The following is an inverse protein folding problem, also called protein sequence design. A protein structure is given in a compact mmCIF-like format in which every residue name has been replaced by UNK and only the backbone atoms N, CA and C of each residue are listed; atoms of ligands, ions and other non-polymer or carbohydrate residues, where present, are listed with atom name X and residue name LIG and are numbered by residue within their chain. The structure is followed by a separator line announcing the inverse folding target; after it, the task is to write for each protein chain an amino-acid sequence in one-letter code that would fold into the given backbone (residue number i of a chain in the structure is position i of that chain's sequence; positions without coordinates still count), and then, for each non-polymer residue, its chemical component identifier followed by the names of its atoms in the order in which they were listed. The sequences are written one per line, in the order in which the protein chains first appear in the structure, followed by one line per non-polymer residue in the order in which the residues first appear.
data_IF_476058119342
#
_entry.id   IF_476058119342
#
_cell.length_a   1.000
_cell.length_b   1.000
_cell.length_c   1.000
_cell.angle_alpha   90.00
_cell.angle_beta   90.00
_cell.angle_gamma   90.00
#
_symmetry.space_group_name_H-M   'P 1'
#
loop_
_entity.id
_entity.type
_entity.pdbx_description
1 polymer ?
#
# COMPACT_ATOMS: atom_id res chain seq x y z
N UNK A 1 3.13 22.57 -3.11
CA UNK A 1 4.21 23.18 -4.08
C UNK A 1 4.18 24.45 -3.08
N UNK A 2 3.32 25.10 -2.14
CA UNK A 2 3.29 26.17 -0.91
C UNK A 2 4.12 26.48 -0.09
N UNK A 3 4.96 25.68 0.62
CA UNK A 3 5.95 25.36 1.87
C UNK A 3 7.17 26.16 0.78
N UNK A 4 7.39 27.10 1.33
CA UNK A 4 9.18 27.44 0.71
C UNK A 4 10.11 26.80 1.66
N UNK A 5 9.83 25.98 2.67
CA UNK A 5 11.21 25.19 4.01
C UNK A 5 11.27 23.89 3.24
N UNK A 6 10.21 23.57 2.59
CA UNK A 6 10.20 21.97 1.48
C UNK A 6 11.41 22.16 0.33
N UNK A 7 11.08 23.81 -0.49
CA UNK A 7 11.24 23.71 -1.24
C UNK A 7 12.73 23.78 -1.39
N UNK A 8 13.47 24.82 -0.23
CA UNK A 8 15.19 24.81 0.05
C UNK A 8 15.45 23.45 0.61
N UNK A 9 14.33 22.27 1.40
CA UNK A 9 14.89 21.12 1.71
C UNK A 9 15.18 20.55 0.04
N UNK A 10 14.56 20.62 -0.51
CA UNK A 10 14.65 19.74 -2.10
C UNK A 10 15.97 20.19 -2.80
N UNK A 11 15.78 21.59 -2.69
CA UNK A 11 16.99 22.25 -3.70
C UNK A 11 18.57 21.71 -2.98
N UNK A 12 18.55 21.45 -1.28
CA UNK A 12 19.42 21.04 -0.57
C UNK A 12 20.12 19.83 -0.52
N UNK A 13 18.73 19.11 -1.26
CA UNK A 13 19.17 17.44 -1.48
C UNK A 13 19.39 16.86 -2.58
N UNK A 14 18.96 17.90 -3.82
CA UNK A 14 18.75 17.60 -5.40
C UNK A 14 17.79 16.90 -5.94
N UNK A 15 16.88 17.06 -4.96
CA UNK A 15 15.34 16.15 -5.39
C UNK A 15 14.82 17.25 -5.97
N UNK A 16 14.13 16.46 -7.50
CA UNK A 16 13.44 17.22 -8.57
C UNK A 16 11.78 16.76 -8.53
N UNK A 17 11.21 16.23 -7.59
CA UNK A 17 9.83 15.73 -7.32
C UNK A 17 9.85 15.84 -5.97
N UNK A 18 8.53 15.56 -5.69
CA UNK A 18 8.21 15.93 -4.21
C UNK A 18 7.76 14.34 -3.46
N UNK A 19 7.89 13.46 -4.44
CA UNK A 19 7.60 12.30 -4.09
C UNK A 19 8.85 12.11 -3.67
N UNK A 20 10.10 12.28 -3.76
CA UNK A 20 11.54 12.25 -3.16
C UNK A 20 12.04 12.83 -1.82
N UNK A 21 10.90 13.78 -1.32
CA UNK A 21 10.91 14.24 -0.36
C UNK A 21 9.99 13.32 0.95
N UNK A 22 9.17 13.03 0.02
CA UNK A 22 8.26 11.89 0.64
C UNK A 22 9.09 9.95 1.24
N UNK A 23 9.74 9.93 0.05
CA UNK A 23 10.95 8.62 -0.02
C UNK A 23 11.80 8.44 0.83
N UNK A 24 12.16 9.93 1.13
CA UNK A 24 13.51 10.33 2.53
C UNK A 24 12.66 10.15 3.52
N UNK A 25 11.65 10.54 3.86
CA UNK A 25 11.33 10.39 5.64
C UNK A 25 10.72 9.16 5.58
N UNK A 26 10.44 8.24 4.94
CA UNK A 26 9.85 7.16 4.97
C UNK A 26 10.90 5.92 5.27
N UNK A 27 11.80 6.19 4.09
CA UNK A 27 13.03 5.34 4.49
C UNK A 27 13.97 5.46 5.51
N UNK A 28 13.92 6.41 5.91
CA UNK A 28 14.54 7.31 7.62
C UNK A 28 13.33 6.76 8.17
N UNK A 29 12.36 6.81 8.80
CA UNK A 29 11.53 6.21 9.57
C UNK A 29 11.37 4.52 9.81
N UNK A 30 11.32 4.19 8.20
CA UNK A 30 11.38 2.27 8.36
C UNK A 30 13.11 1.82 9.33
N UNK A 31 13.81 2.65 8.43
CA UNK A 31 15.16 2.63 9.37
C UNK A 31 15.48 2.53 10.38
N UNK A 32 15.12 3.84 10.93
CA UNK A 32 15.15 4.00 12.56
C UNK A 32 14.28 2.53 12.96
N UNK A 33 12.74 1.97 12.97
CA UNK A 33 11.88 1.15 13.61
C UNK A 33 12.98 -0.25 13.97
N UNK A 34 13.61 -0.52 12.26
CA UNK A 34 14.58 -1.92 12.39
C UNK A 34 15.85 -1.49 12.85
N UNK A 35 16.44 -0.25 13.15
CA UNK A 35 17.71 -0.16 13.91
C UNK A 35 16.89 -0.38 15.63
N UNK A 36 16.10 0.03 15.92
CA UNK A 36 15.32 -0.73 17.54
C UNK A 36 14.43 -1.75 17.17
N UNK A 37 15.12 -2.97 16.33
CA UNK A 37 14.84 -4.20 15.86
C UNK A 37 13.36 -4.37 16.29
N UNK A 38 12.39 -3.26 15.79
CA UNK A 38 11.15 -3.71 16.05
C UNK A 38 10.47 -4.25 14.31
N UNK A 39 9.82 -4.91 13.64
CA UNK A 39 9.10 -5.49 12.55
C UNK A 39 7.96 -4.08 12.09
N UNK A 40 7.42 -3.84 10.71
CA UNK A 40 6.49 -2.70 10.61
C UNK A 40 5.62 -3.28 9.85
N UNK A 41 4.51 -2.84 10.28
CA UNK A 41 3.62 -3.10 8.24
C UNK A 41 3.36 -1.31 8.02
N UNK A 42 3.40 -1.44 6.81
CA UNK A 42 3.16 0.03 5.86
C UNK A 42 1.83 -0.26 5.30
N UNK A 43 1.45 0.76 4.94
CA UNK A 43 0.42 0.79 3.87
C UNK A 43 1.00 0.61 2.28
N UNK A 44 0.08 0.71 1.35
CA UNK A 44 1.46 0.46 -0.16
C UNK A 44 1.57 1.28 -0.39
N UNK A 45 1.41 2.55 -0.33
CA UNK A 45 1.86 4.02 -0.58
C UNK A 45 3.15 4.20 -1.05
N UNK A 46 4.19 3.73 -0.06
CA UNK A 46 5.57 3.66 0.24
C UNK A 46 5.49 2.63 -0.95
N UNK A 47 5.44 1.70 -1.48
CA UNK A 47 5.68 0.80 -2.21
C UNK A 47 4.80 1.35 -3.98
N UNK A 48 4.63 2.01 -3.32
CA UNK A 48 3.71 2.65 -5.05
C UNK A 48 4.56 3.98 -5.57
N UNK A 49 4.89 4.18 -4.31
CA UNK A 49 6.14 5.46 -4.35
C UNK A 49 7.59 5.01 -4.38
N UNK A 50 7.73 4.18 -5.15
CA UNK A 50 9.31 3.48 -5.12
C UNK A 50 10.23 3.65 -3.86
N UNK A 51 9.66 3.13 -3.02
CA UNK A 51 10.13 2.78 -1.14
C UNK A 51 10.40 1.21 -1.88
N UNK A 52 12.13 1.35 -1.24
CA UNK A 52 12.27 -0.43 -1.13
C UNK A 52 11.92 -0.50 0.36
N UNK A 53 11.25 -1.35 0.81
CA UNK A 53 10.96 -1.49 2.16
C UNK A 53 11.75 -2.83 2.43
N UNK A 54 12.05 -3.11 3.80
CA UNK A 54 12.80 -4.47 4.03
C UNK A 54 12.01 -5.52 3.87
N UNK A 55 12.68 -6.85 3.01
CA UNK A 55 11.82 -7.99 2.85
C UNK A 55 10.72 -8.63 4.17
N UNK A 56 11.00 -8.70 4.54
CA UNK A 56 10.32 -9.43 5.97
C UNK A 56 8.93 -7.83 6.40
N UNK A 57 9.00 -6.79 5.83
CA UNK A 57 7.92 -5.93 5.79
C UNK A 57 6.43 -6.69 5.49
N UNK A 58 5.28 -6.39 5.97
CA UNK A 58 3.53 -6.71 5.42
C UNK A 58 3.47 -5.47 4.99
N UNK A 59 3.09 -5.52 3.88
CA UNK A 59 2.39 -4.09 2.85
C UNK A 59 0.59 -4.34 3.44
N UNK A 60 0.46 -3.34 3.36
CA UNK A 60 -1.33 -3.22 3.29
C UNK A 60 -2.32 -2.53 2.21
N UNK A 61 -2.72 -3.20 0.98
CA UNK A 61 -3.40 -3.11 0.16
C UNK A 61 -4.82 -2.28 0.38
N UNK A 62 -5.09 -1.06 0.13
CA UNK A 62 -6.16 -0.43 0.40
C UNK A 62 -6.38 0.35 -0.75
N UNK A 63 -6.61 0.82 -1.62
CA UNK A 63 -6.65 1.22 -3.10
C UNK A 63 -7.28 0.54 -4.05
N UNK A 64 -8.65 0.75 -4.53
CA UNK A 64 -9.77 0.28 -5.34
C UNK A 64 -10.67 1.14 -6.23
N UNK A 65 -10.63 0.83 -7.54
CA UNK A 65 -11.98 1.56 -8.17
C UNK A 65 -13.48 1.69 -7.33
N UNK A 66 -13.61 1.05 -5.90
CA UNK A 66 -14.88 1.58 -5.09
C UNK A 66 -14.61 2.79 -4.06
N UNK A 67 -13.32 3.30 -3.83
CA UNK A 67 -13.24 4.41 -3.11
C UNK A 67 -13.29 6.01 -4.13
N UNK A 68 -12.31 5.55 -5.64
CA UNK A 68 -12.06 6.29 -6.53
C UNK A 68 -12.21 6.03 -7.95
N UNK A 69 -12.59 6.70 -8.95
CA UNK A 69 -13.19 6.04 -9.81
C UNK A 69 -11.54 6.15 -10.82
N UNK A 70 -10.61 7.08 -10.27
CA UNK A 70 -9.25 7.32 -10.89
C UNK A 70 -7.97 6.12 -10.07
N UNK A 71 -8.36 5.71 -9.32
CA UNK A 71 -7.80 4.41 -8.71
C UNK A 71 -7.89 3.12 -10.11
N UNK A 72 -7.49 2.27 -9.76
CA UNK A 72 -7.45 0.65 -10.42
C UNK A 72 -8.25 -0.32 -9.37
N UNK A 73 -8.24 -1.37 -10.03
CA UNK A 73 -8.86 -2.42 -9.63
C UNK A 73 -7.78 -2.97 -8.22
N UNK A 74 -8.16 -3.50 -6.83
CA UNK A 74 -7.27 -3.80 -5.52
C UNK A 74 -6.47 -5.17 -6.75
N UNK A 75 -6.84 -5.92 -7.04
CA UNK A 75 -6.22 -7.42 -7.87
C UNK A 75 -4.81 -6.18 -8.76
N UNK A 76 -4.69 -5.47 -9.31
CA UNK A 76 -3.92 -4.88 -10.04
C UNK A 76 -3.09 -4.13 -9.32
N UNK A 77 -3.08 -3.80 -8.00
CA UNK A 77 -1.84 -3.22 -7.04
C UNK A 77 -1.30 -4.50 -6.18
N UNK A 78 -2.14 -5.82 -5.96
CA UNK A 78 -1.79 -6.69 -5.00
C UNK A 78 -0.53 -7.26 -5.70
N UNK A 79 -0.76 -7.51 -7.52
CA UNK A 79 0.31 -8.52 -7.96
C UNK A 79 1.76 -7.78 -8.14
N UNK A 80 1.81 -6.90 -8.62
CA UNK A 80 3.19 -5.91 -8.53
C UNK A 80 4.22 -6.44 -6.82
N UNK A 81 3.39 -6.22 -5.80
CA UNK A 81 3.61 -6.42 -3.91
C UNK A 81 4.25 -7.53 -4.01
N UNK A 82 3.04 -8.60 -4.47
CA UNK A 82 2.92 -10.03 -4.41
C UNK A 82 4.28 -10.21 -5.07
N UNK A 83 4.65 -9.89 -6.34
CA UNK A 83 6.07 -10.32 -7.39
C UNK A 83 7.16 -9.66 -6.55
N UNK A 84 7.60 -8.64 -6.25
CA UNK A 84 8.51 -8.34 -4.69
C UNK A 84 8.37 -8.68 -3.68
N UNK A 85 7.78 -10.17 -2.83
CA UNK A 85 8.11 -10.90 -2.69
C UNK A 85 7.20 -10.75 -0.94
N UNK A 86 6.96 -9.50 -0.52
CA UNK A 86 6.49 -8.98 0.75
C UNK A 86 4.70 -10.54 1.18
N UNK A 87 4.83 -9.83 1.86
CA UNK A 87 3.79 -10.17 2.71
C UNK A 87 2.57 -9.17 2.56
N UNK A 88 1.08 -9.48 2.59
CA UNK A 88 0.36 -8.54 2.45
C UNK A 88 -1.05 -8.65 3.34
N UNK A 89 -1.52 -7.63 3.95
CA UNK A 89 -3.03 -7.60 4.12
C UNK A 89 -3.70 -7.04 3.23
N UNK A 90 -4.78 -7.76 2.34
CA UNK A 90 -6.13 -6.93 1.84
C UNK A 90 -6.74 -6.28 2.83
N UNK A 91 -7.30 -5.07 2.67
CA UNK A 91 -8.14 -4.12 3.28
C UNK A 91 -9.30 -3.37 2.21
N UNK A 92 -8.87 -3.54 1.21
CA UNK A 92 -9.45 -2.58 -0.06
C UNK A 92 -10.97 -3.29 -0.07
N UNK A 93 -11.09 -4.34 -0.23
CA UNK A 93 -12.87 -4.81 0.14
C UNK A 93 -13.50 -4.22 1.45
N UNK A 94 -12.57 -4.09 2.11
CA UNK A 94 -13.61 -3.93 3.25
C UNK A 94 -13.35 -2.73 4.30
N UNK A 95 -13.50 -1.39 3.24
CA UNK A 95 -13.73 -0.01 3.81
C UNK A 95 -15.27 0.08 4.14
N UNK A 96 -15.21 -0.77 5.79
CA UNK A 96 -16.82 -0.61 6.58
C UNK A 96 -17.21 0.79 7.01
N UNK A 97 -16.36 1.72 7.02
CA UNK A 97 -16.76 3.16 6.79
C UNK A 97 -17.37 3.83 6.10
N UNK A 98 -17.58 3.24 4.65
CA UNK A 98 -18.32 3.77 3.27
C UNK A 98 -19.64 2.99 3.87
N UNK A 99 -20.84 3.26 4.07
CA UNK A 99 -21.75 3.27 3.81
C UNK A 99 -22.98 2.87 3.00
N UNK A 100 -23.44 2.05 2.42
CA UNK A 100 -24.50 1.41 1.07
C UNK A 100 -25.84 1.43 1.71
N UNK A 101 -26.75 1.91 1.09
CA UNK A 101 -28.33 1.07 1.49
C UNK A 101 -28.35 -0.26 0.73
N UNK A 102 -29.26 -1.32 1.31
CA UNK A 102 -29.22 -2.49 1.51
C UNK A 102 -28.18 -3.47 2.07
N UNK A 103 -28.11 -4.84 1.59
CA UNK A 103 -27.17 -6.06 2.28
C UNK A 103 -25.75 -5.57 1.66
N UNK A 104 -25.17 -4.85 2.01
CA UNK A 104 -23.83 -4.43 1.77
C UNK A 104 -22.83 -5.23 2.01
N UNK A 105 -23.46 -6.11 3.29
CA UNK A 105 -22.18 -7.18 3.53
C UNK A 105 -21.80 -8.22 3.11
N UNK A 106 -22.73 -8.35 1.39
CA UNK A 106 -22.89 -9.30 0.11
C UNK A 106 -21.17 -8.89 -0.44
N UNK A 107 -21.14 -7.56 -0.37
CA UNK A 107 -19.79 -7.49 -0.76
C UNK A 107 -19.04 -7.60 -0.57
N UNK A 108 -18.66 -7.55 1.24
CA UNK A 108 -17.57 -7.93 1.39
C UNK A 108 -16.73 -9.92 1.81
N UNK A 109 -18.11 -10.21 1.53
CA UNK A 109 -18.50 -11.36 1.32
C UNK A 109 -17.99 -11.94 0.14
N UNK A 110 -18.24 -11.50 -0.87
CA UNK A 110 -17.96 -11.82 -2.05
C UNK A 110 -16.25 -11.37 -2.60
N UNK A 111 -15.38 -10.37 -1.77
CA UNK A 111 -14.18 -10.37 -2.16
C UNK A 111 -12.95 -11.30 -1.36
N UNK A 112 -12.75 -12.14 -2.59
CA UNK A 112 -12.18 -13.32 -2.75
C UNK A 112 -10.39 -13.00 -2.82
N UNK A 113 -9.52 -13.03 -1.34
CA UNK A 113 -8.41 -12.36 -1.74
C UNK A 113 -7.09 -13.52 -2.06
N UNK A 114 -7.91 -14.71 -2.45
CA UNK A 114 -7.38 -15.47 -3.20
C UNK A 114 -6.60 -15.02 -4.97
N UNK A 115 -5.41 -14.78 -4.80
CA UNK A 115 -4.42 -14.20 -6.24
C UNK A 115 -4.22 -15.84 -6.95
N UNK A 116 -4.95 -15.94 -7.67
CA UNK A 116 -4.82 -17.14 -8.31
C UNK A 116 -3.38 -16.88 -9.78
N UNK A 117 -2.07 -17.13 -8.61
CA UNK A 117 -0.63 -16.90 -9.29
C UNK A 117 -0.82 -18.42 -10.09
N UNK A 118 -1.77 -19.41 -10.46
CA UNK A 118 -1.56 -20.42 -10.88
C UNK A 118 -1.69 -21.49 -10.53
N UNK A 119 -1.20 -21.54 -9.28
CA UNK A 119 -1.82 -22.50 -8.05
C UNK A 119 -3.45 -22.35 -7.77
N UNK A 120 -4.30 -23.64 -8.50
CA UNK A 120 -5.88 -23.59 -8.12
C UNK A 120 -6.15 -22.69 -6.54
N UNK A 121 -6.56 -22.03 -6.61
CA UNK A 121 -7.20 -21.89 -4.75
C UNK A 121 -7.67 -23.42 -4.75
N UNK A 122 -6.80 -24.03 -3.62
CA UNK A 122 -7.62 -24.96 -2.53
C UNK A 122 -8.82 -24.35 -1.70
N UNK A 123 -10.10 -24.07 -2.17
CA UNK A 123 -11.48 -24.16 -1.49
C UNK A 123 -11.08 -24.70 0.00
N UNK A 124 -10.66 -23.78 1.18
CA UNK A 124 -10.79 -24.22 2.33
C UNK A 124 -12.46 -23.81 3.03
N UNK A 125 -13.14 -24.61 1.83
CA UNK A 125 -14.52 -25.22 2.67
C UNK A 125 -15.62 -26.04 1.68
#
# INVERSE_FOLDING_TARGET
KSSPEIKEFMQKNNYTDYNQVEQHYVRKTLQNVKDIGYKYIIWQDPIDNDVVASPDSIVEVWKDTSLDLKMDKWENYIKPIAKKGYQIILSACWYLNYISYGMDWKKYYECDPGISTGRKPTRIW
#
